data_IF_562017766220
#
_entry.id   IF_562017766220
#
_cell.length_a   1.000
_cell.length_b   1.000
_cell.length_c   1.000
_cell.angle_alpha   90.00
_cell.angle_beta   90.00
_cell.angle_gamma   90.00
#
_symmetry.space_group_name_H-M   'P 1'
#
loop_
_entity.id
_entity.type
_entity.pdbx_description
1 polymer ?
#
# COMPACT_ATOMS: atom_id res chain seq x y z
N UNK A 1 -4.45 -11.91 16.94
CA UNK A 1 -4.56 -11.35 15.35
C UNK A 1 -3.39 -11.47 14.35
N UNK A 2 -2.92 -11.63 13.54
CA UNK A 2 -2.29 -11.90 12.44
C UNK A 2 -1.63 -10.56 12.25
N UNK A 3 -0.02 -10.53 12.13
CA UNK A 3 0.53 -8.72 11.95
C UNK A 3 0.44 -8.63 10.72
N UNK A 4 0.31 -9.42 9.72
CA UNK A 4 0.31 -8.87 8.59
C UNK A 4 -1.22 -8.40 8.50
N UNK A 5 -2.32 -9.19 8.96
CA UNK A 5 -3.56 -8.91 8.63
C UNK A 5 -3.49 -6.87 9.12
N UNK A 6 -2.78 -6.65 10.26
CA UNK A 6 -3.09 -5.18 10.79
C UNK A 6 -1.87 -4.34 9.64
N UNK A 7 -0.81 -5.05 8.93
CA UNK A 7 -0.13 -3.89 8.15
C UNK A 7 -1.06 -3.83 6.73
N UNK A 8 -1.71 -4.74 6.29
CA UNK A 8 -2.83 -4.45 5.46
C UNK A 8 -3.81 -3.67 5.70
N UNK A 9 -4.60 -3.44 7.03
CA UNK A 9 -5.51 -3.05 7.33
C UNK A 9 -4.64 -1.11 6.57
N UNK A 10 -3.31 -0.96 7.88
CA UNK A 10 -3.42 0.29 7.62
C UNK A 10 -2.67 0.66 6.33
N UNK A 11 -2.37 -0.03 5.53
CA UNK A 11 -1.85 0.46 3.97
C UNK A 11 -3.22 1.05 3.17
N UNK A 12 -4.27 0.06 3.58
CA UNK A 12 -5.56 0.39 2.98
C UNK A 12 -5.96 0.97 3.44
N UNK A 13 -6.36 1.65 4.94
CA UNK A 13 -6.14 3.20 5.66
C UNK A 13 -5.62 4.33 4.84
N UNK A 14 -4.06 4.27 4.64
CA UNK A 14 -3.62 4.77 4.50
C UNK A 14 -4.17 5.42 2.73
N UNK A 15 -4.38 4.46 2.00
CA UNK A 15 -4.19 4.70 0.82
C UNK A 15 -5.77 5.52 0.49
N UNK A 16 -6.62 5.00 1.14
CA UNK A 16 -8.19 5.50 1.04
C UNK A 16 -7.97 7.03 1.69
N UNK A 17 -7.31 7.28 2.82
CA UNK A 17 -6.74 8.70 3.18
C UNK A 17 -6.16 9.73 2.10
N UNK A 18 -5.18 9.11 1.72
CA UNK A 18 -4.37 10.08 0.18
C UNK A 18 -4.97 10.22 -0.53
N UNK A 19 -5.31 9.07 -1.35
CA UNK A 19 -6.51 9.42 -2.66
C UNK A 19 -8.43 9.52 -2.62
N UNK A 20 -8.40 9.75 -1.37
CA UNK A 20 -9.73 10.40 -0.83
C UNK A 20 -11.20 9.41 -1.36
N UNK A 21 -10.76 8.41 -0.98
CA UNK A 21 -12.18 7.61 -1.08
C UNK A 21 -11.87 6.67 0.15
N UNK A 22 -13.08 5.73 0.10
CA UNK A 22 -13.69 4.97 1.45
C UNK A 22 -12.38 3.82 1.28
N UNK A 23 -12.51 3.57 2.51
CA UNK A 23 -11.88 2.66 3.12
C UNK A 23 -12.58 0.69 2.86
N UNK A 24 -13.48 1.05 2.76
CA UNK A 24 -14.58 -0.08 2.82
C UNK A 24 -14.69 -0.29 0.96
N UNK A 25 -14.16 0.83 0.25
CA UNK A 25 -14.43 0.76 -1.32
C UNK A 25 -12.64 -0.29 -1.90
N UNK A 26 -12.02 -0.38 -0.79
CA UNK A 26 -10.86 -1.05 -1.08
C UNK A 26 -10.84 -2.64 -0.36
N UNK A 27 -10.24 -3.56 -1.38
CA UNK A 27 -9.91 -4.55 -1.09
C UNK A 27 -8.54 -5.21 -0.95
N UNK A 28 -8.12 -5.94 0.26
CA UNK A 28 -6.26 -6.24 0.27
C UNK A 28 -6.05 -6.80 -1.64
N UNK A 29 -6.86 -7.75 -2.23
CA UNK A 29 -6.46 -7.95 -3.20
C UNK A 29 -6.87 -7.02 -4.63
N UNK A 30 -7.19 -5.81 -4.77
CA UNK A 30 -7.78 -5.16 -5.96
C UNK A 30 -6.03 -4.64 -6.04
N UNK A 31 -5.97 -4.03 -7.67
CA UNK A 31 -5.15 -4.09 -7.95
C UNK A 31 -5.20 -2.49 -8.13
N UNK A 32 -4.29 -1.88 -7.37
CA UNK A 32 -4.59 -0.51 -7.13
C UNK A 32 -4.41 0.60 -7.64
N UNK A 33 -3.74 0.37 -8.78
CA UNK A 33 -3.66 1.17 -10.47
C UNK A 33 -5.18 1.43 -10.80
N UNK A 34 -5.72 0.17 -11.19
CA UNK A 34 -6.87 -0.16 -11.88
C UNK A 34 -7.96 0.36 -10.89
N UNK A 35 -8.03 -0.04 -9.44
CA UNK A 35 -9.37 0.06 -8.58
C UNK A 35 -8.85 2.01 -8.59
N UNK A 36 -8.48 2.50 -8.03
CA UNK A 36 -7.80 4.22 -7.88
C UNK A 36 -7.68 4.90 -9.38
N UNK A 37 -7.39 4.05 -10.57
CA UNK A 37 -7.35 5.21 -11.60
C UNK A 37 -5.88 5.91 -11.58
N UNK A 38 -4.90 5.25 -10.84
CA UNK A 38 -4.01 6.14 -10.39
C UNK A 38 -2.96 5.80 -11.32
N UNK A 39 -1.81 6.71 -11.91
CA UNK A 39 -0.43 6.44 -12.64
C UNK A 39 1.09 6.38 -11.73
N UNK A 40 1.88 5.70 -11.88
CA UNK A 40 3.18 5.18 -11.01
C UNK A 40 3.81 6.70 -10.38
N UNK A 41 3.58 7.77 -10.83
CA UNK A 41 3.99 8.94 -9.94
C UNK A 41 2.99 9.03 -8.65
N UNK A 42 1.55 8.49 -8.97
CA UNK A 42 0.87 8.95 -7.77
C UNK A 42 1.06 7.65 -6.85
N UNK A 43 1.34 6.31 -7.10
CA UNK A 43 1.44 5.30 -6.30
C UNK A 43 3.02 5.48 -5.64
N UNK A 44 3.95 6.51 -6.22
CA UNK A 44 4.81 6.47 -5.71
C UNK A 44 4.55 7.22 -4.50
N UNK A 45 4.02 8.86 -4.72
CA UNK A 45 3.61 9.31 -3.87
C UNK A 45 2.51 8.79 -2.29
N UNK A 46 1.95 7.87 -2.69
CA UNK A 46 1.28 7.05 -1.65
C UNK A 46 2.51 5.42 -1.20
N UNK A 47 3.48 5.47 -1.84
CA UNK A 47 4.55 4.63 -1.09
C UNK A 47 5.45 5.51 -0.42
N UNK A 48 5.67 6.90 -0.52
CA UNK A 48 6.57 7.94 0.27
C UNK A 48 6.14 7.74 1.48
N UNK A 49 4.19 8.12 1.70
CA UNK A 49 3.38 8.10 2.56
C UNK A 49 3.32 6.94 3.75
N UNK A 50 3.34 6.05 2.66
CA UNK A 50 3.41 4.35 3.69
C UNK A 50 5.04 4.18 4.82
N UNK A 51 5.88 4.51 3.80
CA UNK A 51 7.24 4.37 4.09
C UNK A 51 7.59 5.41 5.47
N UNK A 52 7.14 6.83 5.69
CA UNK A 52 6.62 7.90 6.30
C UNK A 52 6.58 7.06 7.44
N UNK A 53 5.20 6.15 7.19
CA UNK A 53 3.97 6.03 8.46
C UNK A 53 4.61 4.83 8.76
N UNK A 54 5.30 4.01 8.44
CA UNK A 54 5.95 2.79 9.25
C UNK A 54 7.73 2.81 9.51
N UNK A 55 8.36 3.80 8.90
CA UNK A 55 9.44 4.30 9.26
C UNK A 55 10.52 3.44 8.56
N UNK A 56 10.07 2.86 7.31
CA UNK A 56 11.29 2.20 6.78
C UNK A 56 11.33 2.66 5.27
N UNK A 57 12.49 2.11 4.20
CA UNK A 57 12.72 2.22 3.31
C UNK A 57 12.11 0.86 2.47
N UNK A 58 11.50 1.08 1.29
CA UNK A 58 11.11 0.10 0.23
C UNK A 58 11.71 0.45 -1.01
N UNK A 59 13.48 0.07 -1.19
CA UNK A 59 13.48 0.48 -2.66
C UNK A 59 12.71 -0.49 -3.86
N UNK A 60 13.14 0.44 -4.59
CA UNK A 60 12.79 0.31 -6.31
C UNK A 60 12.45 -1.33 -6.92
N UNK A 61 13.42 -1.89 -6.34
CA UNK A 61 13.28 -3.23 -6.57
C UNK A 61 12.48 -4.01 -6.06
N UNK A 62 11.89 -3.79 -4.77
CA UNK A 62 11.24 -4.04 -3.96
C UNK A 62 9.83 -4.51 -4.81
N UNK A 63 9.45 -3.62 -4.67
CA UNK A 63 8.49 -2.90 -5.41
C UNK A 63 7.45 -3.15 -7.04
N UNK A 64 8.67 -3.96 -7.70
CA UNK A 64 8.73 -4.38 -9.02
C UNK A 64 7.53 -5.38 -9.13
N UNK A 65 6.70 -5.55 -9.88
CA UNK A 65 5.77 -6.19 -10.10
C UNK A 65 4.25 -6.46 -8.69
N UNK A 66 4.79 -5.33 -7.66
CA UNK A 66 3.50 -5.31 -7.01
C UNK A 66 2.48 -4.47 -7.50
N UNK A 67 1.15 -4.98 -7.19
CA UNK A 67 -0.11 -3.94 -7.91
C UNK A 67 -1.00 -4.18 -7.02
N UNK A 68 -0.90 -4.65 -5.82
CA UNK A 68 -1.79 -5.27 -5.07
C UNK A 68 -1.44 -4.70 -3.32
N UNK A 69 -2.64 -4.34 -2.64
CA UNK A 69 -2.22 -3.66 -1.21
C UNK A 69 -1.90 -5.48 -0.21
N UNK A 70 -2.31 -6.11 -1.01
CA UNK A 70 -1.51 -7.39 0.25
C UNK A 70 -0.39 -7.52 -0.44
N UNK A 71 0.30 -7.54 -1.19
CA UNK A 71 1.76 -7.86 -1.81
C UNK A 71 2.41 -6.69 -1.05
N UNK A 72 1.73 -5.58 -1.30
CA UNK A 72 2.34 -4.00 -0.92
C UNK A 72 2.42 -4.28 0.60
N UNK A 73 1.39 -4.65 1.54
CA UNK A 73 1.59 -4.86 2.47
C UNK A 73 2.87 -6.17 3.05
N UNK A 74 2.98 -7.22 2.67
CA UNK A 74 3.81 -8.09 2.70
C UNK A 74 5.15 -7.82 2.44
N UNK A 75 5.90 -6.72 1.51
CA UNK A 75 6.64 -6.34 1.78
C UNK A 75 6.59 -5.53 2.81
N UNK A 76 6.32 -4.57 3.39
CA UNK A 76 6.17 -3.57 4.51
C UNK A 76 6.77 -4.58 5.41
N UNK A 77 6.07 -5.89 5.80
CA UNK A 77 5.78 -6.14 6.80
C UNK A 77 7.25 -6.71 6.80
N UNK A 78 7.94 -7.46 5.54
CA UNK A 78 9.29 -8.06 5.51
C UNK A 78 10.81 -6.72 6.22
N UNK A 79 9.93 -5.51 6.22
CA UNK A 79 11.38 -4.60 6.49
C UNK A 79 10.98 -4.13 8.13
N UNK A 80 9.71 -5.07 8.68
CA UNK A 80 9.54 -4.44 10.13
C UNK A 80 10.21 -4.90 11.05
#
# INVERSE_FOLDING_TARGET
MNTIDKTIEEVLRLAAEHFKVQRDQLSPDDDFFKKLGINSLQALDLLTRVEQHFHIELPDYELQGVTDFRTLAQRIQSRL
#
